data_IF_764894653275
#
_entry.id   IF_764894653275
#
_cell.length_a   1.000
_cell.length_b   1.000
_cell.length_c   1.000
_cell.angle_alpha   90.00
_cell.angle_beta   90.00
_cell.angle_gamma   90.00
#
_symmetry.space_group_name_H-M   'P 1'
#
loop_
_entity.id
_entity.type
_entity.pdbx_description
1 polymer ?
#
# COMPACT_ATOMS: atom_id res chain seq x y z
N UNK A 1 45.63 -19.42 62.41
CA UNK A 1 46.59 -18.62 61.43
C UNK A 1 46.57 -19.57 60.35
N UNK A 2 46.73 -18.54 59.13
CA UNK A 2 47.01 -19.01 57.50
C UNK A 2 45.64 -19.53 57.13
N UNK A 3 45.12 -18.97 55.69
CA UNK A 3 45.69 -17.71 54.83
C UNK A 3 44.90 -17.28 53.98
N UNK A 4 44.90 -16.65 53.13
CA UNK A 4 44.35 -15.46 52.36
C UNK A 4 44.40 -16.54 51.05
N UNK A 5 43.97 -16.57 50.46
CA UNK A 5 43.09 -16.52 48.68
C UNK A 5 41.96 -16.47 47.99
N UNK A 6 41.85 -15.87 47.44
CA UNK A 6 41.57 -14.62 46.57
C UNK A 6 40.97 -15.27 45.24
N UNK A 7 40.01 -14.17 45.09
CA UNK A 7 38.54 -14.51 43.96
C UNK A 7 39.32 -15.23 42.47
N UNK A 8 38.11 -16.11 42.51
CA UNK A 8 38.57 -16.37 40.75
C UNK A 8 37.04 -16.54 40.32
N UNK A 9 36.80 -15.16 39.17
CA UNK A 9 35.72 -15.25 38.81
C UNK A 9 36.03 -16.20 37.60
N UNK A 10 34.63 -17.12 36.93
CA UNK A 10 34.26 -17.55 35.89
C UNK A 10 33.49 -16.67 35.34
N UNK A 11 33.02 -15.71 34.87
CA UNK A 11 31.37 -15.05 33.90
C UNK A 11 31.51 -16.60 33.43
N UNK A 12 30.59 -16.81 33.26
CA UNK A 12 29.35 -17.54 32.42
C UNK A 12 29.68 -17.57 30.93
N UNK A 13 30.45 -18.51 30.01
CA UNK A 13 30.77 -17.97 28.81
C UNK A 13 29.64 -18.03 27.91
N UNK A 14 29.53 -16.50 27.75
CA UNK A 14 28.28 -15.70 26.59
C UNK A 14 29.39 -16.58 25.18
N UNK A 15 28.48 -17.16 24.51
CA UNK A 15 28.74 -17.79 23.34
C UNK A 15 28.95 -16.54 22.49
N UNK A 16 30.23 -16.01 22.06
CA UNK A 16 30.67 -14.41 21.46
C UNK A 16 29.31 -14.70 20.10
N UNK A 17 29.18 -13.04 20.75
CA UNK A 17 28.29 -12.53 19.71
C UNK A 17 28.86 -12.98 18.41
N UNK A 18 30.12 -12.90 17.91
CA UNK A 18 31.19 -13.39 16.63
C UNK A 18 30.72 -15.12 16.66
N UNK A 19 30.49 -15.93 17.89
CA UNK A 19 30.23 -17.21 16.71
C UNK A 19 28.75 -17.77 16.70
N UNK A 20 27.80 -16.80 17.36
CA UNK A 20 26.35 -17.18 16.64
C UNK A 20 26.61 -16.53 15.35
N UNK A 21 26.92 -15.00 15.54
CA UNK A 21 26.97 -14.46 13.83
C UNK A 21 27.84 -15.76 12.94
N UNK A 22 28.97 -16.38 13.19
CA UNK A 22 30.26 -17.41 12.55
C UNK A 22 29.01 -18.52 12.19
N UNK A 23 28.68 -18.83 13.33
CA UNK A 23 27.13 -20.34 13.17
C UNK A 23 26.33 -19.89 12.12
N UNK A 24 26.21 -18.49 11.87
CA UNK A 24 24.75 -18.15 11.14
C UNK A 24 25.13 -18.00 9.55
N UNK A 25 26.46 -17.76 9.21
CA UNK A 25 27.13 -17.64 8.19
C UNK A 25 27.26 -18.67 7.95
N UNK A 26 28.02 -19.63 8.15
CA UNK A 26 28.81 -21.42 7.51
C UNK A 26 27.64 -22.28 6.94
N UNK A 27 26.31 -22.03 7.30
CA UNK A 27 25.37 -22.95 7.02
C UNK A 27 24.35 -22.43 6.10
N UNK A 28 24.27 -20.86 6.06
CA UNK A 28 22.70 -19.97 5.48
C UNK A 28 23.73 -19.97 4.38
N UNK A 29 23.92 -21.05 3.39
CA UNK A 29 24.30 -20.80 1.93
C UNK A 29 23.73 -20.30 1.26
N UNK A 30 24.11 -19.28 0.00
CA UNK A 30 23.23 -18.56 -0.81
C UNK A 30 22.17 -18.89 -1.56
N UNK A 31 21.96 -20.20 -1.68
CA UNK A 31 20.72 -21.05 -2.01
C UNK A 31 19.16 -19.89 -0.77
N UNK A 32 19.62 -20.09 0.47
CA UNK A 32 18.31 -19.64 1.42
C UNK A 32 18.44 -18.59 1.29
N UNK A 33 19.40 -17.59 1.29
CA UNK A 33 19.27 -16.31 0.97
C UNK A 33 18.36 -15.99 -0.38
N UNK A 34 18.78 -16.37 -1.90
CA UNK A 34 17.67 -16.50 -2.83
C UNK A 34 16.68 -17.47 -2.79
N UNK A 35 16.23 -18.32 -1.19
CA UNK A 35 14.81 -19.02 -1.58
C UNK A 35 14.21 -17.75 -0.84
N UNK A 36 14.76 -16.98 0.22
CA UNK A 36 14.28 -16.10 0.78
C UNK A 36 13.59 -14.73 -0.05
N UNK A 37 14.48 -14.62 -0.89
CA UNK A 37 14.30 -13.49 -1.62
C UNK A 37 13.24 -13.39 -2.80
N UNK A 38 13.51 -14.78 -2.94
CA UNK A 38 12.26 -15.40 -4.15
C UNK A 38 10.68 -15.67 -3.23
N UNK A 39 10.58 -16.02 -2.14
CA UNK A 39 9.43 -16.05 -1.91
C UNK A 39 8.84 -14.56 -1.18
N UNK A 40 9.57 -13.79 -0.84
CA UNK A 40 9.56 -12.34 -0.75
C UNK A 40 8.92 -11.80 -2.17
N UNK A 41 9.32 -11.81 -2.96
CA UNK A 41 9.29 -11.69 -4.89
C UNK A 41 7.42 -12.07 -4.80
N UNK A 42 7.90 -12.98 -4.90
CA UNK A 42 6.59 -14.19 -5.39
C UNK A 42 5.29 -13.13 -4.47
N UNK A 43 5.42 -13.39 -3.44
CA UNK A 43 4.27 -12.90 -2.17
C UNK A 43 4.15 -11.39 -2.51
N UNK A 44 4.68 -10.34 -2.49
CA UNK A 44 5.22 -8.61 -2.89
C UNK A 44 4.18 -8.80 -5.12
N UNK A 45 4.50 -9.81 -5.58
CA UNK A 45 4.36 -9.96 -6.93
C UNK A 45 2.59 -9.84 -7.05
N UNK A 46 2.23 -10.95 -6.16
CA UNK A 46 1.03 -11.78 -5.91
C UNK A 46 -0.42 -10.78 -5.16
N UNK A 47 0.44 -9.90 -3.97
CA UNK A 47 -0.17 -8.40 -3.68
C UNK A 47 -0.53 -7.26 -4.52
N UNK A 48 0.63 -6.65 -5.23
CA UNK A 48 0.81 -5.59 -5.83
C UNK A 48 0.06 -5.89 -7.48
N UNK A 49 -0.17 -7.32 -7.91
CA UNK A 49 -1.00 -7.77 -8.70
C UNK A 49 -2.48 -7.46 -8.36
N UNK A 50 -2.63 -8.23 -7.32
CA UNK A 50 -4.21 -7.93 -6.86
C UNK A 50 -4.77 -6.70 -6.43
N UNK A 51 -3.86 -5.85 -5.79
CA UNK A 51 -4.08 -4.23 -5.91
C UNK A 51 -4.78 -3.76 -6.99
N UNK A 52 -3.45 -3.83 -8.25
CA UNK A 52 -3.67 -3.28 -9.31
C UNK A 52 -5.46 -3.96 -10.12
N UNK A 53 -5.62 -4.85 -9.53
CA UNK A 53 -6.87 -5.60 -9.82
C UNK A 53 -7.91 -4.79 -8.79
N UNK A 54 -7.90 -4.75 -8.22
CA UNK A 54 -9.05 -4.45 -6.82
C UNK A 54 -8.53 -2.15 -7.08
N UNK A 55 -8.02 -1.90 -7.57
CA UNK A 55 -8.32 -0.64 -7.86
C UNK A 55 -8.32 -0.30 -9.11
N UNK A 56 -8.84 -1.09 -10.24
CA UNK A 56 -9.80 -1.18 -11.56
C UNK A 56 -10.85 -1.45 -11.18
N UNK A 57 -11.07 -2.25 -10.32
CA UNK A 57 -12.71 -2.25 -9.81
C UNK A 57 -13.25 -1.04 -8.84
N UNK A 58 -12.17 -0.24 -7.90
CA UNK A 58 -12.68 1.06 -7.30
C UNK A 58 -12.66 2.15 -8.77
N UNK A 59 -12.06 2.18 -9.43
CA UNK A 59 -12.25 3.22 -11.04
C UNK A 59 -13.62 2.89 -11.66
N UNK A 60 -13.70 1.43 -11.43
CA UNK A 60 -15.34 1.05 -12.47
C UNK A 60 -16.39 1.81 -11.26
N UNK A 61 -16.35 1.37 -10.27
CA UNK A 61 -17.50 1.89 -9.58
C UNK A 61 -17.42 3.15 -9.14
N UNK A 62 -16.24 3.85 -9.07
CA UNK A 62 -16.25 5.16 -8.66
C UNK A 62 -17.20 5.82 -10.65
N UNK A 63 -16.52 5.35 -11.26
CA UNK A 63 -16.99 5.76 -12.76
C UNK A 63 -18.63 5.63 -12.43
N UNK A 64 -19.03 4.76 -12.71
CA UNK A 64 -20.36 4.01 -12.17
C UNK A 64 -21.23 4.90 -11.24
N UNK A 65 -20.68 5.37 -10.51
CA UNK A 65 -21.44 5.91 -9.20
C UNK A 65 -21.99 7.55 -10.12
N UNK A 66 -20.65 8.03 -10.61
CA UNK A 66 -20.66 9.35 -11.29
C UNK A 66 -21.70 9.34 -12.54
N UNK A 67 -21.68 8.06 -13.39
CA UNK A 67 -22.72 8.13 -14.37
C UNK A 67 -24.25 7.72 -14.10
N UNK A 68 -24.25 7.64 -12.43
CA UNK A 68 -25.73 7.56 -11.89
C UNK A 68 -26.19 8.45 -10.96
N UNK A 69 -25.33 9.87 -11.57
CA UNK A 69 -25.64 10.63 -10.70
C UNK A 69 -27.21 11.40 -11.50
N UNK A 70 -27.70 12.42 -10.46
CA UNK A 70 -29.20 12.61 -11.25
C UNK A 70 -30.04 11.61 -11.46
N UNK A 71 -29.73 10.41 -10.68
CA UNK A 71 -30.56 8.93 -10.94
C UNK A 71 -30.77 8.57 -12.55
N UNK A 72 -29.75 8.85 -12.80
CA UNK A 72 -29.37 8.50 -14.32
C UNK A 72 -29.55 9.41 -15.59
N UNK A 73 -30.40 10.09 -15.32
CA UNK A 73 -31.02 10.91 -16.35
C UNK A 73 -30.34 11.11 -17.78
N UNK A 74 -29.11 11.30 -17.39
CA UNK A 74 -28.20 11.96 -18.52
C UNK A 74 -26.85 10.61 -18.15
N UNK A 75 -27.29 9.18 -18.22
CA UNK A 75 -25.99 8.42 -18.26
C UNK A 75 -25.51 8.19 -19.32
N UNK A 76 -26.29 8.30 -20.79
CA UNK A 76 -25.23 8.04 -22.07
C UNK A 76 -24.38 8.75 -22.03
N UNK A 77 -25.29 10.08 -22.18
CA UNK A 77 -24.04 11.28 -22.40
C UNK A 77 -22.83 11.29 -21.32
N UNK A 78 -23.23 11.07 -20.34
CA UNK A 78 -22.06 10.74 -18.98
C UNK A 78 -20.96 9.52 -18.86
N UNK A 79 -21.22 8.71 -19.44
CA UNK A 79 -20.90 7.37 -19.75
C UNK A 79 -19.34 7.69 -20.50
N UNK A 80 -19.82 8.59 -22.05
CA UNK A 80 -18.83 8.43 -22.71
C UNK A 80 -17.66 9.90 -21.94
N UNK A 81 -18.15 10.94 -21.45
CA UNK A 81 -17.29 11.97 -20.72
C UNK A 81 -16.38 11.10 -19.39
N UNK A 82 -17.33 10.08 -18.49
CA UNK A 82 -16.62 9.48 -17.64
C UNK A 82 -15.67 8.61 -18.60
N UNK A 83 -15.51 7.88 -19.61
CA UNK A 83 -14.21 7.39 -19.97
C UNK A 83 -13.11 7.72 -20.11
N UNK A 84 -13.39 9.18 -20.70
CA UNK A 84 -11.92 9.86 -20.82
C UNK A 84 -11.80 10.29 -19.88
N UNK A 85 -12.25 10.37 -18.73
CA UNK A 85 -11.66 11.09 -17.18
C UNK A 85 -10.59 9.95 -16.83
N UNK A 86 -9.42 11.22 -16.14
CA UNK A 86 -8.97 10.35 -15.42
C UNK A 86 -9.18 10.25 -13.92
N UNK A 87 -8.71 8.95 -13.42
CA UNK A 87 -9.41 8.69 -11.66
C UNK A 87 -9.21 10.28 -11.34
N UNK A 88 -8.30 11.25 -11.28
CA UNK A 88 -7.98 12.56 -10.56
C UNK A 88 -9.69 13.27 -11.04
N UNK A 89 -9.72 13.52 -12.22
CA UNK A 89 -11.06 14.01 -13.01
C UNK A 89 -12.13 13.45 -11.75
N UNK A 90 -12.61 12.05 -11.99
CA UNK A 90 -13.61 11.13 -12.05
C UNK A 90 -13.52 11.72 -10.24
N UNK A 91 -12.89 11.75 -9.39
CA UNK A 91 -12.83 12.20 -8.16
C UNK A 91 -13.40 13.60 -8.03
N UNK A 92 -12.66 14.71 -8.65
CA UNK A 92 -12.97 15.51 -8.33
C UNK A 92 -14.58 16.02 -8.99
N UNK A 93 -15.21 15.28 -9.78
CA UNK A 93 -16.57 15.26 -10.26
C UNK A 93 -17.25 14.84 -9.25
N UNK A 94 -17.26 13.72 -8.49
CA UNK A 94 -17.89 13.00 -6.97
C UNK A 94 -17.67 14.44 -6.30
N UNK A 95 -16.75 14.92 -6.18
CA UNK A 95 -16.49 15.74 -4.37
C UNK A 95 -17.20 16.76 -5.34
N UNK A 96 -17.52 17.62 -6.04
CA UNK A 96 -18.25 18.59 -6.82
C UNK A 96 -19.90 18.30 -6.52
N UNK A 97 -20.26 16.79 -7.14
CA UNK A 97 -21.56 16.20 -7.07
C UNK A 97 -22.18 16.44 -5.30
N UNK A 98 -21.26 15.61 -4.43
CA UNK A 98 -21.14 15.90 -2.92
C UNK A 98 -21.65 17.27 -2.33
N UNK A 99 -20.52 18.46 -2.85
CA UNK A 99 -20.82 19.33 -2.18
C UNK A 99 -22.22 20.42 -3.02
N UNK A 100 -22.48 19.88 -3.95
CA UNK A 100 -23.83 20.73 -4.54
C UNK A 100 -24.80 19.48 -3.27
N UNK A 101 -25.28 18.30 -3.33
CA UNK A 101 -26.18 17.19 -3.22
C UNK A 101 -26.27 17.76 -1.52
N UNK A 102 -25.32 18.46 -0.47
CA UNK A 102 -25.05 18.35 0.63
C UNK A 102 -24.60 19.74 1.15
N UNK A 103 -25.28 20.14 2.47
CA UNK A 103 -24.89 21.23 3.18
C UNK A 103 -23.49 20.89 3.59
N UNK A 104 -23.09 22.53 3.63
CA UNK A 104 -21.39 22.57 3.72
C UNK A 104 -21.21 21.78 5.61
N UNK A 105 -20.07 21.38 5.84
CA UNK A 105 -19.83 20.31 7.17
C UNK A 105 -21.11 19.37 7.70
N UNK A 106 -21.78 18.90 6.67
CA UNK A 106 -22.83 17.87 7.26
C UNK A 106 -21.97 17.03 7.14
N UNK A 107 -22.29 15.58 8.34
CA UNK A 107 -21.98 13.87 8.18
C UNK A 107 -21.76 13.51 6.31
N UNK A 108 -22.99 13.83 5.60
CA UNK A 108 -22.64 12.90 4.22
C UNK A 108 -21.56 13.92 3.73
N UNK A 109 -21.26 14.87 3.69
CA UNK A 109 -20.36 15.93 2.81
C UNK A 109 -18.59 14.56 3.63
N UNK A 110 -18.21 14.96 5.03
CA UNK A 110 -17.37 14.80 5.45
C UNK A 110 -17.09 13.42 4.95
N UNK A 111 -18.23 12.53 5.19
CA UNK A 111 -17.57 11.23 4.69
C UNK A 111 -17.63 11.06 3.25
N UNK A 112 -18.34 11.88 2.31
CA UNK A 112 -17.82 11.52 0.88
C UNK A 112 -16.10 12.35 1.04
N UNK A 113 -15.70 13.55 1.31
CA UNK A 113 -14.82 13.63 1.14
C UNK A 113 -13.60 13.04 2.30
N UNK A 114 -13.76 12.24 2.92
CA UNK A 114 -12.74 10.98 3.69
C UNK A 114 -12.54 10.02 2.04
N UNK A 115 -13.83 9.67 2.05
CA UNK A 115 -13.44 8.40 0.97
C UNK A 115 -12.93 8.82 -0.35
N UNK A 116 -12.97 10.41 -0.74
CA UNK A 116 -12.11 11.01 -2.01
C UNK A 116 -10.88 10.93 -1.77
N UNK A 117 -10.38 11.71 -0.36
CA UNK A 117 -8.97 11.64 0.24
C UNK A 117 -8.14 10.05 0.31
N UNK A 118 -8.77 9.25 0.65
CA UNK A 118 -8.16 7.82 0.95
C UNK A 118 -8.50 7.27 -0.75
N UNK A 119 -9.23 7.48 -1.56
CA UNK A 119 -9.16 7.03 -2.92
C UNK A 119 -7.61 7.85 -3.23
N UNK A 120 -7.94 9.35 -3.17
CA UNK A 120 -6.82 9.58 -3.88
C UNK A 120 -5.43 9.37 -3.29
N UNK A 121 -5.42 8.99 -1.99
CA UNK A 121 -3.73 8.15 -1.42
C UNK A 121 -3.64 6.92 -2.11
N UNK A 122 -4.47 5.91 -2.42
CA UNK A 122 -4.74 4.83 -2.98
C UNK A 122 -4.32 4.68 -4.56
N UNK A 123 -4.89 5.91 -4.71
CA UNK A 123 -4.26 6.61 -6.70
C UNK A 123 -2.76 6.63 -6.80
N UNK A 124 -1.98 7.46 -5.75
CA UNK A 124 -0.98 8.26 -5.60
C UNK A 124 0.01 7.21 -5.37
N UNK A 125 -0.26 5.65 -4.40
CA UNK A 125 0.22 4.82 -3.82
C UNK A 125 0.46 3.46 -5.36
N UNK A 126 -0.90 3.34 -6.01
CA UNK A 126 -0.74 2.57 -7.52
C UNK A 126 0.04 2.81 -8.00
N UNK A 127 0.29 4.90 -8.20
CA UNK A 127 1.67 4.87 -9.60
C UNK A 127 2.94 4.91 -9.09
N UNK A 128 3.10 5.10 -7.69
CA UNK A 128 4.47 4.54 -7.08
C UNK A 128 4.41 3.08 -7.54
N UNK A 129 3.67 2.19 -7.20
CA UNK A 129 3.96 0.78 -7.23
C UNK A 129 4.29 0.24 -9.09
N UNK A 130 3.48 0.60 -10.32
CA UNK A 130 3.54 1.00 -11.74
C UNK A 130 5.05 1.37 -11.80
N UNK A 131 5.59 2.64 -11.65
CA UNK A 131 5.89 3.20 -12.23
C UNK A 131 7.86 3.25 -11.24
N UNK A 132 7.58 2.63 -10.32
CA UNK A 132 8.95 2.17 -9.50
C UNK A 132 9.33 0.74 -9.61
N UNK A 133 10.52 0.46 -9.80
CA UNK A 133 11.68 -0.40 -9.93
C UNK A 133 11.46 -1.49 -8.42
N UNK A 134 11.36 -2.88 -8.93
CA UNK A 134 11.38 -3.61 -7.68
C UNK A 134 12.34 -4.08 -7.38
N UNK A 135 12.89 -4.74 -6.09
CA UNK A 135 13.63 -5.48 -5.97
C UNK A 135 13.87 -5.95 -3.96
N UNK A 136 14.30 -7.18 -3.70
CA UNK A 136 14.40 -7.31 -2.60
C UNK A 136 15.85 -6.98 -1.59
N UNK A 137 15.00 -6.40 -0.34
CA UNK A 137 16.31 -6.35 0.82
C UNK A 137 16.19 -7.61 1.72
N UNK A 138 16.88 -8.52 1.96
CA UNK A 138 17.27 -9.78 2.26
C UNK A 138 17.21 -9.67 3.74
N UNK A 139 18.74 -8.89 4.28
CA UNK A 139 18.76 -8.46 5.28
C UNK A 139 17.66 -7.81 5.92
N UNK A 140 16.77 -6.95 5.84
CA UNK A 140 15.86 -6.41 6.40
C UNK A 140 14.70 -7.44 6.07
N UNK A 141 14.23 -8.11 5.39
CA UNK A 141 13.14 -8.91 4.53
C UNK A 141 11.89 -8.47 4.12
N UNK A 142 12.59 -7.17 3.12
CA UNK A 142 11.59 -5.99 2.90
C UNK A 142 11.76 -6.21 1.09
N UNK A 143 10.45 -5.66 0.77
CA UNK A 143 10.59 -5.38 -0.83
C UNK A 143 10.83 -3.42 -0.75
N UNK A 144 11.89 -3.66 -1.92
CA UNK A 144 12.09 -2.14 -1.82
C UNK A 144 11.17 -1.61 -3.66
N UNK A 145 11.32 -0.36 -3.45
CA UNK A 145 10.58 0.34 -4.48
C UNK A 145 11.45 1.71 -4.92
N UNK A 146 12.14 1.53 -5.78
CA UNK A 146 12.95 2.73 -6.53
C UNK A 146 12.02 3.33 -7.47
N UNK A 147 11.57 4.79 -7.33
CA UNK A 147 11.05 5.73 -8.35
C UNK A 147 12.39 6.78 -8.35
N UNK A 148 12.09 7.00 -10.28
CA UNK A 148 13.72 7.98 -10.63
C UNK A 148 14.84 7.29 -11.19
N UNK A 149 15.14 7.81 -12.08
CA UNK A 149 16.53 7.06 -12.84
C UNK A 149 17.64 6.82 -11.33
N UNK A 150 18.23 5.33 -11.82
CA UNK A 150 20.12 5.75 -11.55
C UNK A 150 20.50 7.20 -11.35
N UNK A 151 21.27 7.60 -9.89
CA UNK A 151 22.28 9.14 -10.09
C UNK A 151 20.86 10.19 -10.39
N UNK A 152 19.96 9.92 -10.15
CA UNK A 152 19.28 11.41 -10.52
C UNK A 152 19.18 11.86 -8.50
N UNK A 153 19.00 13.01 -8.32
CA UNK A 153 18.96 13.23 -7.28
C UNK A 153 17.01 13.30 -6.20
N UNK A 154 16.26 13.33 -7.53
CA UNK A 154 15.08 12.46 -7.51
C UNK A 154 14.40 11.63 -6.97
N UNK A 155 15.71 10.67 -6.84
CA UNK A 155 15.58 8.85 -7.15
C UNK A 155 15.09 8.97 -5.21
N UNK A 156 13.92 8.17 -5.27
CA UNK A 156 12.97 8.01 -3.77
C UNK A 156 12.97 6.18 -3.72
N UNK A 157 13.50 6.10 -2.43
CA UNK A 157 13.89 4.50 -2.54
C UNK A 157 12.27 4.07 -1.29
N UNK A 158 11.42 3.54 -1.03
CA UNK A 158 10.89 3.04 -0.30
C UNK A 158 10.40 1.60 0.21
N UNK A 159 10.50 1.33 1.52
CA UNK A 159 11.00 -0.20 1.46
C UNK A 159 9.48 -0.44 2.24
N UNK A 160 9.37 -2.00 2.30
CA UNK A 160 7.35 -2.65 2.53
C UNK A 160 7.88 -4.05 2.57
N UNK A 161 7.74 -4.06 3.85
CA UNK A 161 6.94 -5.20 4.59
C UNK A 161 5.90 -5.94 4.09
N UNK A 162 5.67 -7.29 3.88
CA UNK A 162 4.86 -7.82 3.86
C UNK A 162 3.35 -7.31 3.72
N UNK A 163 3.26 -6.93 5.65
CA UNK A 163 2.56 -6.79 5.74
C UNK A 163 1.82 -5.20 4.93
N UNK A 164 2.73 -4.51 5.32
CA UNK A 164 2.72 -2.98 4.44
C UNK A 164 1.45 -3.34 3.52
N UNK A 165 2.05 -4.49 2.29
CA UNK A 165 1.28 -4.72 1.13
C UNK A 165 -0.26 -5.33 1.54
N UNK A 166 0.19 -6.32 2.00
CA UNK A 166 -1.42 -6.90 2.63
C UNK A 166 -2.39 -5.92 2.97
N UNK A 167 -1.84 -4.76 3.68
CA UNK A 167 -2.54 -3.75 4.44
C UNK A 167 -3.23 -2.65 3.59
N UNK A 168 -2.16 -2.41 2.51
CA UNK A 168 -2.35 -1.89 1.39
C UNK A 168 -3.15 -1.89 0.37
N UNK A 169 -3.39 -3.47 0.04
CA UNK A 169 -4.35 -4.43 -0.59
C UNK A 169 -5.94 -4.49 -0.24
N UNK A 170 -5.90 -4.92 1.60
CA UNK A 170 -6.94 -4.62 1.99
C UNK A 170 -7.89 -3.14 2.07
N UNK A 171 -6.86 -2.19 2.32
CA UNK A 171 -7.59 -0.95 1.85
C UNK A 171 -7.87 -0.11 0.58
N UNK A 172 -7.78 -1.00 -0.35
CA UNK A 172 -8.67 -0.97 -1.86
C UNK A 172 -10.09 -1.78 -1.84
N UNK A 173 -9.70 -3.08 -1.37
CA UNK A 173 -11.18 -3.72 -0.53
C UNK A 173 -12.37 -2.66 0.02
N UNK A 174 -11.96 -2.23 1.46
CA UNK A 174 -12.71 -1.14 1.70
C UNK A 174 -13.06 -0.13 1.34
N UNK A 175 -12.34 0.34 0.63
CA UNK A 175 -12.57 1.73 -0.40
C UNK A 175 -13.55 1.15 -1.11
N UNK A 176 -14.22 -0.36 -2.20
CA UNK A 176 -14.84 -0.62 -2.40
C UNK A 176 -16.10 -0.36 -2.14
N UNK A 177 -16.25 -0.91 -0.57
CA UNK A 177 -17.18 -1.50 0.41
C UNK A 177 -17.56 -0.27 0.52
N UNK A 178 -17.07 1.29 1.18
CA UNK A 178 -17.30 2.40 1.41
C UNK A 178 -17.95 2.92 0.33
N UNK A 179 -17.91 3.20 -0.58
CA UNK A 179 -17.94 3.66 -1.83
C UNK A 179 -19.72 2.87 -1.84
N UNK A 180 -20.03 1.86 -1.93
CA UNK A 180 -21.35 1.03 -2.16
C UNK A 180 -22.22 1.89 -1.26
N UNK A 181 -21.65 1.63 0.50
CA UNK A 181 -22.48 1.74 1.88
C UNK A 181 -22.72 3.59 1.36
N UNK A 182 -21.65 4.64 1.47
CA UNK A 182 -21.92 6.09 1.39
C UNK A 182 -23.02 5.62 0.11
N UNK A 183 -23.16 5.53 -0.82
CA UNK A 183 -24.11 5.60 -1.88
C UNK A 183 -25.90 5.13 -1.72
N UNK A 184 -25.39 4.17 -0.45
CA UNK A 184 -26.50 3.35 -0.17
C UNK A 184 -27.51 4.76 1.04
N UNK A 185 -26.85 5.14 1.60
CA UNK A 185 -27.01 5.50 3.02
C UNK A 185 -27.08 7.15 2.13
N UNK A 186 -26.14 7.71 1.27
CA UNK A 186 -26.65 9.35 1.14
C UNK A 186 -26.35 9.27 -0.81
N UNK A 187 -27.41 8.95 -1.17
CA UNK A 187 -27.51 9.10 -2.55
C UNK A 187 -27.50 10.31 -3.33
N UNK A 188 -25.92 10.35 -4.13
CA UNK A 188 -26.14 11.92 -4.84
C UNK A 188 -26.81 12.33 -6.37
#
# INVERSE_FOLDING_TARGET
MDGSSAREQAVGAGKNVADRVLTLMEEGTGAQIHAIARELELRAAELIGRMLFDFSRVEVNLALAIAWLDSGRRREEVIDQVERMSFSKKLACLSKAAAVSFPARSGPLVAYRRWIDRAHAARMLRNRFVHGRWGISVANRRVVNVLGLPGSNEQTVMEFSIEDLEAAAAQLQHLLKDLVELRGQWPL
#
